data_IF_417673833296
#
_entry.id   IF_417673833296
#
_cell.length_a   1.000
_cell.length_b   1.000
_cell.length_c   1.000
_cell.angle_alpha   90.00
_cell.angle_beta   90.00
_cell.angle_gamma   90.00
#
_symmetry.space_group_name_H-M   'P 1'
#
loop_
_entity.id
_entity.type
_entity.pdbx_description
1 polymer ?
#
# COMPACT_ATOMS: atom_id res chain seq x y z
N UNK A 1 12.52 -4.05 3.90
CA UNK A 1 13.30 -3.12 5.01
C UNK A 1 12.94 -1.56 5.14
N UNK A 2 12.52 -0.93 4.01
CA UNK A 2 11.63 0.82 4.70
C UNK A 2 10.89 0.35 5.48
N UNK A 3 9.49 -0.42 4.73
CA UNK A 3 8.40 -0.46 5.61
C UNK A 3 8.70 -1.18 6.74
N UNK A 4 9.75 -2.01 6.83
CA UNK A 4 9.67 -2.35 8.16
C UNK A 4 10.41 -1.47 9.23
N UNK A 5 11.33 -0.81 8.90
CA UNK A 5 12.03 0.25 9.62
C UNK A 5 10.62 1.39 10.29
N UNK A 6 9.72 1.70 9.43
CA UNK A 6 8.68 2.44 9.84
C UNK A 6 7.62 1.75 10.73
N UNK A 7 7.26 0.42 10.84
CA UNK A 7 6.43 -0.27 11.58
C UNK A 7 7.32 -0.25 12.98
N UNK A 8 8.42 -0.69 12.77
CA UNK A 8 9.06 -0.38 14.00
C UNK A 8 9.28 0.47 14.71
N UNK A 9 9.27 1.81 13.89
CA UNK A 9 9.62 2.74 14.62
C UNK A 9 8.14 3.51 15.64
N UNK A 10 6.38 3.32 14.17
CA UNK A 10 5.27 3.23 14.96
C UNK A 10 5.27 2.41 16.16
N UNK A 11 5.93 1.26 16.48
CA UNK A 11 5.30 0.57 17.46
C UNK A 11 6.20 0.60 18.93
N UNK A 12 7.24 1.23 18.65
CA UNK A 12 8.27 1.96 19.75
C UNK A 12 7.50 2.93 20.20
N UNK A 13 7.41 4.23 19.37
CA UNK A 13 7.15 5.77 19.72
C UNK A 13 5.18 5.81 19.81
N UNK A 14 4.59 4.81 19.39
CA UNK A 14 3.01 5.18 19.26
C UNK A 14 2.90 3.54 19.78
N UNK A 15 2.79 2.42 21.01
CA UNK A 15 2.25 1.65 21.08
C UNK A 15 0.69 1.18 21.10
N UNK A 16 0.21 2.17 21.42
CA UNK A 16 -1.20 2.58 21.51
C UNK A 16 -2.35 2.88 19.64
N UNK A 17 -1.29 2.87 19.00
CA UNK A 17 -1.33 2.53 17.50
C UNK A 17 -1.71 1.48 16.42
N UNK A 18 -3.32 1.04 16.33
CA UNK A 18 -3.36 -0.20 15.82
C UNK A 18 -2.71 -0.36 14.03
N UNK A 19 -2.10 -0.94 14.33
CA UNK A 19 -0.86 -1.63 12.94
C UNK A 19 -1.58 -2.07 11.93
N UNK A 20 -1.70 -2.21 10.90
CA UNK A 20 -1.80 -3.31 10.07
C UNK A 20 -0.72 -3.37 8.92
N UNK A 21 0.06 -4.54 8.37
CA UNK A 21 0.95 -4.53 7.18
C UNK A 21 -0.07 -5.60 6.12
N UNK A 22 -0.29 -4.50 5.24
CA UNK A 22 -1.37 -5.35 4.22
C UNK A 22 0.10 -5.84 2.87
N UNK A 23 -0.01 -7.29 2.66
CA UNK A 23 1.09 -7.46 1.54
C UNK A 23 0.28 -7.91 0.38
N UNK A 24 0.42 -7.52 -0.75
CA UNK A 24 -0.26 -7.69 -2.01
C UNK A 24 0.63 -8.39 -3.26
N UNK A 25 0.46 -9.49 -3.70
CA UNK A 25 1.45 -10.15 -4.74
C UNK A 25 2.82 -10.31 -4.21
N UNK A 26 3.18 -10.46 -2.82
CA UNK A 26 4.41 -10.80 -2.45
C UNK A 26 4.92 -12.23 -2.33
N UNK A 27 6.23 -12.04 -1.83
CA UNK A 27 6.78 -13.43 -1.88
C UNK A 27 6.77 -14.42 -0.37
N UNK A 28 5.56 -15.66 -0.33
CA UNK A 28 5.91 -15.99 0.95
C UNK A 28 7.10 -15.90 2.26
N UNK A 29 8.14 -15.75 1.69
CA UNK A 29 9.31 -15.54 2.51
C UNK A 29 9.43 -14.23 2.82
N UNK A 30 8.63 -13.20 2.32
CA UNK A 30 9.20 -11.94 2.83
C UNK A 30 7.81 -12.14 3.92
N UNK A 31 6.74 -12.68 3.42
CA UNK A 31 5.49 -12.10 4.59
C UNK A 31 6.00 -12.78 5.57
N UNK A 32 6.93 -14.00 5.56
CA UNK A 32 6.84 -14.53 6.79
C UNK A 32 8.07 -13.77 7.67
N UNK A 33 8.78 -13.00 7.02
CA UNK A 33 9.89 -12.22 7.07
C UNK A 33 9.13 -11.03 8.24
N UNK A 34 8.14 -10.72 7.56
CA UNK A 34 7.54 -9.39 7.78
C UNK A 34 6.69 -10.00 9.15
N UNK A 35 6.37 -10.56 9.77
CA UNK A 35 5.36 -11.27 10.72
C UNK A 35 6.43 -11.43 11.50
N UNK A 36 7.43 -11.97 11.49
CA UNK A 36 8.95 -12.30 12.57
C UNK A 36 9.59 -10.90 12.87
N UNK A 37 9.40 -9.94 12.50
CA UNK A 37 9.55 -8.81 12.68
C UNK A 37 9.17 -7.38 13.06
N UNK A 38 7.60 -7.76 12.73
CA UNK A 38 7.09 -6.74 13.15
C UNK A 38 6.31 -6.52 14.22
N UNK A 39 5.54 -5.82 14.91
CA UNK A 39 4.87 -6.13 16.42
C UNK A 39 3.70 -5.46 15.41
N UNK A 40 2.14 -6.23 14.77
CA UNK A 40 1.50 -5.55 14.18
C UNK A 40 0.84 -6.96 13.79
N UNK A 41 -0.49 -6.36 12.80
CA UNK A 41 -1.07 -7.82 12.38
C UNK A 41 -0.96 -7.76 10.70
N UNK A 42 -0.32 -8.87 10.36
CA UNK A 42 0.47 -9.07 9.13
C UNK A 42 -0.47 -9.70 8.10
N UNK A 43 -1.43 -9.21 7.03
CA UNK A 43 -2.38 -10.01 6.32
C UNK A 43 -1.55 -9.89 5.14
N UNK A 44 -1.63 -10.73 4.26
CA UNK A 44 -1.64 -11.12 3.17
C UNK A 44 -2.45 -11.63 2.05
N UNK A 45 -1.99 -11.33 0.93
CA UNK A 45 -2.58 -12.22 -0.24
C UNK A 45 -1.01 -12.38 -1.21
N UNK A 46 -0.44 -13.81 -1.22
CA UNK A 46 0.63 -13.85 -2.03
C UNK A 46 0.80 -14.06 -3.74
N UNK A 47 1.66 -14.08 -4.57
CA UNK A 47 1.58 -13.81 -5.26
C UNK A 47 1.21 -14.97 -6.33
N UNK A 48 1.13 -16.30 -5.50
CA UNK A 48 0.90 -18.09 -6.30
C UNK A 48 -1.09 -17.55 -5.95
N UNK A 49 -1.52 -16.39 -5.70
CA UNK A 49 -3.14 -16.25 -5.06
C UNK A 49 -4.20 -15.68 -6.59
N UNK A 50 -5.06 -15.46 -6.80
CA UNK A 50 -5.72 -15.37 -7.70
C UNK A 50 -5.36 -13.50 -7.64
N UNK A 51 -6.06 -12.90 -8.73
CA UNK A 51 -6.06 -11.17 -8.56
C UNK A 51 -7.14 -11.08 -7.87
N UNK A 52 -8.56 -12.05 -7.80
CA UNK A 52 -9.74 -11.93 -6.69
C UNK A 52 -9.66 -12.10 -5.54
N UNK A 53 -7.97 -12.59 -5.31
CA UNK A 53 -7.84 -12.75 -3.59
C UNK A 53 -7.41 -11.24 -3.28
N UNK A 54 -6.87 -10.79 -4.11
CA UNK A 54 -5.83 -9.95 -3.50
C UNK A 54 -6.68 -8.44 -3.40
N UNK A 55 -8.47 -8.15 -4.18
CA UNK A 55 -9.02 -7.49 -4.11
C UNK A 55 -10.03 -7.80 -2.75
N UNK A 56 -10.08 -8.73 -2.66
CA UNK A 56 -10.91 -9.23 -1.46
C UNK A 56 -10.51 -9.35 -0.14
N UNK A 57 -9.30 -9.27 0.12
CA UNK A 57 -8.38 -9.13 1.58
C UNK A 57 -7.87 -7.75 1.59
N UNK A 58 -7.79 -6.73 0.59
CA UNK A 58 -7.78 -5.61 0.57
C UNK A 58 -8.94 -5.01 0.77
N UNK A 59 -10.47 -5.14 0.54
CA UNK A 59 -11.70 -4.74 0.81
C UNK A 59 -11.73 -5.16 2.48
N UNK A 60 -11.77 -6.70 2.70
CA UNK A 60 -11.52 -6.65 4.32
C UNK A 60 -10.89 -5.81 5.13
N UNK A 61 -9.65 -5.41 4.60
CA UNK A 61 -8.91 -4.87 5.13
C UNK A 61 -9.13 -3.33 5.80
N UNK A 62 -9.30 -2.47 4.51
CA UNK A 62 -9.90 -1.34 5.16
C UNK A 62 -11.44 -1.09 5.52
N UNK A 63 -12.36 -2.15 5.50
CA UNK A 63 -13.57 -2.27 6.17
C UNK A 63 -13.15 -2.54 7.31
N UNK A 64 -12.28 -3.22 7.84
CA UNK A 64 -11.40 -3.64 9.31
C UNK A 64 -11.30 -2.44 9.91
N UNK A 65 -10.21 -1.39 9.37
CA UNK A 65 -9.64 -0.26 9.61
C UNK A 65 -10.51 1.03 9.75
N UNK A 66 -11.72 0.87 9.00
CA UNK A 66 -12.75 1.44 9.14
C UNK A 66 -13.75 1.80 10.42
N UNK A 67 -13.87 -0.02 10.86
CA UNK A 67 -14.61 -0.20 12.09
C UNK A 67 -13.65 0.30 13.42
N UNK A 68 -12.46 -0.01 13.49
CA UNK A 68 -11.83 0.17 14.48
C UNK A 68 -11.58 2.02 14.52
N UNK A 69 -11.22 2.63 13.46
CA UNK A 69 -11.69 4.28 13.83
C UNK A 69 -13.13 4.21 14.10
N UNK A 70 -13.99 4.05 13.67
CA UNK A 70 -15.00 4.37 14.32
C UNK A 70 -15.32 4.14 16.10
N UNK A 71 -14.50 3.18 16.30
CA UNK A 71 -14.40 2.61 17.82
C UNK A 71 -13.09 3.80 18.56
N UNK A 72 -12.88 4.92 18.12
CA UNK A 72 -11.73 6.47 18.14
C UNK A 72 -10.59 5.67 18.24
N UNK A 73 -9.79 4.39 17.57
CA UNK A 73 -8.64 4.04 17.28
C UNK A 73 -8.14 4.74 16.83
N UNK A 74 -6.86 4.53 16.78
CA UNK A 74 -5.58 5.80 15.72
C UNK A 74 -4.94 4.13 14.92
N UNK A 75 -5.08 3.97 13.29
CA UNK A 75 -4.95 2.67 12.88
C UNK A 75 -4.13 3.15 11.98
N UNK A 76 -2.85 2.81 11.36
CA UNK A 76 -2.15 2.87 10.02
C UNK A 76 -2.03 1.38 9.49
N UNK A 77 -2.22 1.66 8.30
CA UNK A 77 -2.05 0.41 7.11
C UNK A 77 -0.49 0.86 6.69
N UNK A 78 0.25 -0.30 6.68
CA UNK A 78 1.12 -0.31 5.66
C UNK A 78 0.88 -1.43 4.53
N UNK A 79 1.30 -0.63 3.32
CA UNK A 79 0.78 -1.56 1.98
C UNK A 79 2.04 -1.92 1.10
N UNK A 80 2.04 -2.54 0.86
CA UNK A 80 3.07 -2.99 -0.40
C UNK A 80 2.65 -3.93 -1.10
N UNK A 81 2.57 -3.56 -2.64
CA UNK A 81 2.32 -1.86 -2.75
C UNK A 81 1.24 -1.93 -3.87
N UNK A 82 1.05 -0.38 -3.78
CA UNK A 82 -0.44 -0.23 -4.62
C UNK A 82 -0.71 -0.33 -6.03
N UNK A 83 0.78 -0.58 -6.65
CA UNK A 83 1.25 -0.63 -8.37
C UNK A 83 0.67 -2.27 -8.44
N UNK A 84 0.89 -3.32 -7.20
CA UNK A 84 0.22 -4.61 -7.43
C UNK A 84 -0.67 -4.84 -7.15
N UNK A 85 -1.41 -3.93 -6.24
CA UNK A 85 -3.15 -3.24 -6.16
C UNK A 85 -4.02 -3.15 -7.11
N UNK A 86 -3.45 -2.17 -7.80
CA UNK A 86 -3.70 -1.33 -9.10
C UNK A 86 -4.30 -2.58 -10.29
N UNK A 87 -2.66 -3.78 -10.08
CA UNK A 87 -2.59 -4.68 -11.57
C UNK A 87 -4.21 -5.40 -11.27
N UNK A 88 -4.08 -5.86 -10.02
CA UNK A 88 -4.88 -6.94 -9.30
C UNK A 88 -6.70 -6.29 -9.73
N UNK A 89 -6.87 -4.96 -9.71
CA UNK A 89 -8.16 -4.48 -9.97
C UNK A 89 -8.39 -4.13 -11.19
N UNK A 90 -7.04 -4.07 -12.00
CA UNK A 90 -6.85 -3.83 -13.43
C UNK A 90 -7.60 -5.44 -14.58
N UNK A 91 -7.54 -6.42 -13.23
CA UNK A 91 -7.58 -7.28 -13.96
C UNK A 91 -9.18 -8.08 -13.92
N UNK A 92 -9.48 -7.68 -12.37
CA UNK A 92 -10.68 -8.27 -11.70
C UNK A 92 -11.90 -7.19 -12.19
N UNK A 93 -11.77 -6.14 -12.27
CA UNK A 93 -12.63 -4.69 -12.81
C UNK A 93 -13.10 -5.32 -14.21
N UNK A 94 -14.56 -4.92 -14.27
CA UNK A 94 -15.04 -5.48 -15.96
C UNK A 94 -14.82 -4.16 -16.61
N UNK A 95 -14.64 -4.52 -17.57
CA UNK A 95 -13.87 -3.42 -18.82
C UNK A 95 -15.24 -2.31 -18.85
N UNK A 96 -14.18 -1.32 -18.92
CA UNK A 96 -15.04 0.29 -19.30
C UNK A 96 -15.35 0.27 -20.63
N UNK A 97 -14.76 -0.08 -21.67
CA UNK A 97 -14.54 -0.17 -23.18
C UNK A 97 -13.54 1.30 -23.41
N UNK A 98 -12.88 1.93 -21.96
CA UNK A 98 -12.11 3.19 -22.23
C UNK A 98 -10.47 2.57 -21.53
N UNK A 99 -9.61 1.96 -22.54
CA UNK A 99 -8.14 1.73 -21.95
C UNK A 99 -7.19 2.89 -22.04
N UNK A 100 -6.40 3.40 -20.66
CA UNK A 100 -5.60 4.35 -21.03
C UNK A 100 -4.22 3.60 -21.24
N UNK A 101 -3.42 4.31 -21.54
CA UNK A 101 -1.87 3.89 -22.24
C UNK A 101 -1.44 3.24 -21.46
N UNK A 102 -0.62 2.22 -21.55
CA UNK A 102 0.29 1.36 -20.90
C UNK A 102 -1.29 -0.34 -20.31
N UNK A 103 -2.44 -0.47 -20.66
CA UNK A 103 -3.56 -1.42 -20.81
C UNK A 103 -4.07 -0.98 -19.31
N UNK A 104 -4.49 -0.01 -18.41
CA UNK A 104 -4.95 0.24 -17.37
C UNK A 104 -6.51 0.63 -18.04
N UNK A 105 -7.74 -0.39 -17.70
CA UNK A 105 -8.95 0.53 -17.66
C UNK A 105 -9.43 1.28 -17.09
N UNK A 106 -9.92 2.59 -17.41
CA UNK A 106 -10.42 3.46 -17.45
C UNK A 106 -11.18 3.66 -15.54
N UNK A 107 -11.79 2.40 -15.33
CA UNK A 107 -12.76 2.18 -13.88
C UNK A 107 -11.81 1.35 -12.87
N UNK A 108 -10.43 0.51 -13.16
CA UNK A 108 -9.75 -0.30 -12.36
C UNK A 108 -9.29 0.74 -11.49
N UNK A 109 -8.48 1.65 -11.53
CA UNK A 109 -8.13 2.94 -10.41
C UNK A 109 -8.55 3.59 -9.55
N UNK A 110 -10.46 3.26 -9.64
CA UNK A 110 -11.44 3.93 -8.72
C UNK A 110 -11.62 3.71 -7.31
N UNK A 111 -11.47 2.53 -7.60
CA UNK A 111 -11.26 1.52 -5.91
C UNK A 111 -9.88 1.72 -5.01
N UNK A 112 -9.19 1.09 -6.00
CA UNK A 112 -7.84 1.86 -5.30
C UNK A 112 -7.41 3.56 -4.71
N UNK A 113 -8.08 4.28 -5.83
CA UNK A 113 -8.33 5.39 -5.41
C UNK A 113 -9.07 6.09 -4.22
N UNK A 114 -10.16 5.11 -3.96
CA UNK A 114 -10.98 5.10 -2.61
C UNK A 114 -10.44 4.89 -1.35
N UNK A 115 -9.64 3.64 -1.74
CA UNK A 115 -8.88 3.02 -0.57
C UNK A 115 -7.90 4.28 -0.07
N UNK A 116 -7.52 4.69 -0.89
CA UNK A 116 -6.18 6.13 -0.55
C UNK A 116 -7.30 7.07 0.43
N UNK A 117 -8.14 7.28 -0.17
CA UNK A 117 -9.39 8.38 0.22
C UNK A 117 -9.79 8.40 1.65
N UNK A 118 -9.86 6.99 1.38
CA UNK A 118 -10.37 6.79 3.29
C UNK A 118 -9.50 7.20 4.04
N UNK A 119 -8.11 7.95 4.10
CA UNK A 119 -7.10 8.44 4.97
C UNK A 119 -7.62 9.20 5.56
N UNK A 120 -7.80 9.32 6.89
CA UNK A 120 -8.50 10.81 7.55
C UNK A 120 -8.02 10.89 9.26
N UNK A 121 -8.60 12.16 9.42
CA UNK A 121 -8.23 12.45 10.96
C UNK A 121 -9.85 12.59 11.60
N UNK A 122 -10.56 12.04 12.22
CA UNK A 122 -11.73 12.40 12.92
C UNK A 122 -11.90 13.30 14.08
N UNK A 123 -12.25 14.38 14.25
CA UNK A 123 -12.01 15.17 15.39
C UNK A 123 -12.61 14.71 16.31
N UNK A 124 -13.68 13.86 16.45
CA UNK A 124 -14.51 13.04 17.85
C UNK A 124 -12.86 12.09 18.11
N UNK A 125 -12.23 11.64 17.90
CA UNK A 125 -11.20 10.79 17.68
C UNK A 125 -11.28 9.49 16.51
N UNK A 126 -9.71 8.84 16.68
CA UNK A 126 -9.77 8.21 15.80
C UNK A 126 -9.36 8.50 14.62
N UNK A 127 -8.18 7.93 13.94
CA UNK A 127 -7.61 7.98 12.69
C UNK A 127 -7.02 7.33 11.84
N UNK A 128 -7.17 7.14 10.51
CA UNK A 128 -6.70 6.11 9.66
C UNK A 128 -5.47 6.62 8.67
N UNK A 129 -4.46 6.34 8.94
CA UNK A 129 -3.04 6.80 7.96
C UNK A 129 -3.12 5.47 6.95
N UNK A 130 -2.56 5.74 6.03
CA UNK A 130 -2.20 4.78 4.79
C UNK A 130 -0.68 5.00 4.48
N UNK A 131 0.18 4.47 4.55
CA UNK A 131 1.84 4.18 3.87
C UNK A 131 1.40 3.26 2.85
N UNK A 132 1.71 3.38 1.59
CA UNK A 132 2.21 2.52 0.55
C UNK A 132 3.26 3.06 -0.32
N UNK A 133 3.24 1.84 -0.74
CA UNK A 133 4.93 1.69 -1.42
C UNK A 133 4.63 1.47 -2.95
N UNK A 134 4.76 2.45 -3.84
CA UNK A 134 4.58 2.29 -5.37
C UNK A 134 5.66 2.20 -5.82
N UNK A 135 5.45 1.26 -7.67
CA UNK A 135 6.88 0.86 -7.90
C UNK A 135 6.67 1.27 -9.19
N UNK A 136 8.37 1.99 -9.28
CA UNK A 136 8.96 2.88 -10.31
C UNK A 136 10.01 2.07 -11.03
N UNK A 137 10.08 2.83 -11.91
CA UNK A 137 11.09 2.07 -12.72
C UNK A 137 11.31 0.76 -13.32
N UNK A 138 10.49 -0.08 -13.49
CA UNK A 138 9.70 -1.14 -13.83
C UNK A 138 10.18 -1.55 -14.89
N UNK A 139 10.01 -0.71 -16.22
CA UNK A 139 9.83 -1.27 -17.36
C UNK A 139 8.29 -0.81 -17.93
N UNK A 140 7.59 -1.31 -16.53
CA UNK A 140 6.27 -1.86 -17.40
C UNK A 140 5.55 -0.27 -17.45
N UNK A 141 4.64 0.12 -18.88
CA UNK A 141 4.19 1.04 -18.98
C UNK A 141 2.81 1.11 -18.21
N UNK A 142 2.18 0.01 -17.66
CA UNK A 142 1.41 0.46 -17.05
C UNK A 142 1.71 0.80 -15.36
N UNK A 143 2.67 -0.14 -15.27
CA UNK A 143 3.19 0.39 -13.60
C UNK A 143 3.70 2.43 -13.67
N UNK A 144 4.02 2.45 -14.99
CA UNK A 144 4.14 4.21 -14.95
C UNK A 144 2.88 5.13 -15.18
N UNK A 145 2.00 4.52 -15.66
CA UNK A 145 0.34 5.21 -15.88
C UNK A 145 -0.30 5.06 -14.34
N UNK A 146 -0.26 3.40 -13.71
CA UNK A 146 -0.59 3.86 -11.99
C UNK A 146 0.14 4.57 -11.25
N UNK A 147 1.78 4.61 -11.14
CA UNK A 147 2.28 5.63 -10.48
C UNK A 147 1.84 7.46 -10.95
N UNK A 148 1.59 7.35 -12.20
CA UNK A 148 1.09 9.19 -12.35
C UNK A 148 -0.56 9.18 -11.98
N UNK A 149 -1.14 8.14 -11.91
CA UNK A 149 -2.50 8.26 -11.26
C UNK A 149 -2.40 8.52 -9.92
N UNK A 150 -1.82 7.91 -9.23
CA UNK A 150 -1.53 8.11 -7.87
C UNK A 150 -0.94 9.23 -7.14
N UNK A 151 -0.19 10.02 -8.15
CA UNK A 151 0.90 10.62 -7.72
C UNK A 151 -0.16 12.07 -7.18
N UNK A 152 0.29 12.55 -6.19
CA UNK A 152 -0.69 13.96 -5.90
C UNK A 152 -2.00 13.94 -4.67
N UNK A 153 -2.48 11.96 -4.76
CA UNK A 153 -3.50 11.34 -3.93
C UNK A 153 -2.86 11.61 -2.63
N UNK A 154 -1.75 11.09 -2.37
CA UNK A 154 -1.49 11.35 -0.75
C UNK A 154 -0.28 13.10 -0.95
N UNK A 155 -0.66 12.93 0.59
CA UNK A 155 -0.19 14.24 1.37
C UNK A 155 1.41 14.88 1.46
N UNK A 156 1.70 13.38 1.42
CA UNK A 156 3.76 13.04 1.70
C UNK A 156 3.98 12.21 0.78
N UNK A 157 4.88 12.14 0.41
CA UNK A 157 5.70 11.22 -0.83
C UNK A 157 6.98 10.96 -0.11
N UNK A 158 7.72 10.31 0.04
CA UNK A 158 8.78 9.97 -0.21
C UNK A 158 9.73 9.33 -1.69
N UNK A 159 10.80 9.43 -2.37
CA UNK A 159 11.29 8.89 -3.30
C UNK A 159 12.54 7.85 -3.04
N UNK A 160 12.86 6.97 -2.91
CA UNK A 160 13.75 6.05 -3.44
C UNK A 160 15.04 5.88 -4.26
N UNK A 161 15.80 6.16 -4.30
CA UNK A 161 16.98 6.19 -5.58
C UNK A 161 17.75 5.30 -5.29
N UNK A 162 17.90 4.04 -6.26
CA UNK A 162 18.25 2.74 -6.57
C UNK A 162 20.04 3.20 -6.67
N UNK A 163 20.43 4.18 -7.28
CA UNK A 163 21.99 4.64 -7.62
C UNK A 163 22.47 4.84 -6.32
N UNK A 164 21.52 5.37 -5.00
CA UNK A 164 21.92 4.95 -3.60
C UNK A 164 22.20 4.17 -2.98
N UNK A 165 20.85 3.02 -3.29
CA UNK A 165 20.89 1.93 -2.90
C UNK A 165 22.16 1.07 -3.40
N UNK A 166 22.29 1.19 -4.80
CA UNK A 166 23.60 0.58 -5.52
C UNK A 166 24.97 0.68 -4.80
N UNK A 167 25.20 1.98 -4.32
CA UNK A 167 26.23 2.42 -3.29
C UNK A 167 26.17 1.94 -1.99
N UNK A 168 25.20 1.36 -1.58
CA UNK A 168 24.88 0.63 -0.10
C UNK A 168 24.49 1.89 0.83
N UNK A 169 24.22 2.79 0.68
CA UNK A 169 23.80 4.60 1.38
C UNK A 169 22.41 3.97 1.23
N UNK A 170 22.04 3.89 2.90
CA UNK A 170 21.34 4.02 3.32
C UNK A 170 20.33 4.46 4.46
N UNK A 171 19.15 4.85 4.69
CA UNK A 171 18.18 5.18 3.67
C UNK A 171 18.25 5.38 2.68
N UNK A 172 17.76 4.37 1.45
CA UNK A 172 18.15 5.38 0.13
C UNK A 172 17.04 6.43 -0.44
N UNK A 173 17.29 7.09 0.07
CA UNK A 173 16.63 8.78 0.20
C UNK A 173 16.51 9.30 -1.34
N UNK A 174 16.23 9.92 -1.78
CA UNK A 174 16.25 11.22 -2.68
C UNK A 174 16.06 12.53 -2.06
N UNK A 175 16.34 13.30 -1.64
CA UNK A 175 16.66 14.61 -1.02
C UNK A 175 16.88 16.11 -2.11
N UNK A 176 16.66 15.55 -3.03
CA UNK A 176 16.98 16.66 -4.35
C UNK A 176 15.86 16.86 -5.20
#
# INVERSE_FOLDING_TARGET
>A
MMLQSIAHAISENHPEVYLIVLLIDERPEEVTDMQRSVRGEVISSTFDEPAARHVQVTEMVIEKAKRLVEHKRDVVILLDSITRLARAYNTVVPSSGKVLTGGVDANALQRPKRFFGAARNIEEGGSLTIIATALIETGSRMDEVIFEEFKGTGNSEVILDRKLSDKRTFPAIDIT
#
